data_IF_548298874100
#
_entry.id   IF_548298874100
#
_cell.length_a   1.000
_cell.length_b   1.000
_cell.length_c   1.000
_cell.angle_alpha   90.00
_cell.angle_beta   90.00
_cell.angle_gamma   90.00
#
_symmetry.space_group_name_H-M   'P 1'
#
loop_
_entity.id
_entity.type
_entity.pdbx_description
1 polymer ?
#
# COMPACT_ATOMS: atom_id res chain seq x y z
N UNK A 1 -0.11 15.04 -3.04
CA UNK A 1 1.44 15.81 -4.16
C UNK A 1 1.75 15.28 -5.14
N UNK A 2 2.33 15.82 -5.86
CA UNK A 2 2.72 15.48 -7.59
C UNK A 2 3.52 14.37 -7.23
N UNK A 3 2.81 13.44 -8.44
CA UNK A 3 3.43 11.71 -8.48
C UNK A 3 4.84 11.47 -8.81
N UNK A 4 5.72 12.68 -9.11
CA UNK A 4 7.01 12.69 -9.36
C UNK A 4 7.76 12.81 -8.28
N UNK A 5 7.17 13.07 -7.53
CA UNK A 5 7.21 13.48 -5.72
C UNK A 5 7.53 12.26 -5.17
N UNK A 6 6.36 11.62 -5.00
CA UNK A 6 5.67 10.26 -4.41
C UNK A 6 6.64 9.36 -5.10
N UNK A 7 7.00 8.64 -6.66
CA UNK A 7 8.21 8.04 -7.19
C UNK A 7 9.43 8.05 -6.21
N UNK A 8 9.79 9.50 -6.15
CA UNK A 8 11.36 10.01 -5.33
C UNK A 8 11.49 9.37 -3.93
N UNK A 9 10.37 9.76 -3.54
CA UNK A 9 10.57 9.17 -2.27
C UNK A 9 10.62 7.67 -2.17
N UNK A 10 9.81 6.62 -2.21
CA UNK A 10 9.44 5.50 -2.87
C UNK A 10 10.84 5.10 -3.46
N UNK A 11 11.87 5.03 -4.46
CA UNK A 11 12.68 5.18 -4.78
C UNK A 11 13.96 4.81 -3.38
N UNK A 12 13.72 5.98 -2.57
CA UNK A 12 14.96 6.20 -1.39
C UNK A 12 14.41 4.98 -0.42
N UNK A 13 13.18 4.46 -0.43
CA UNK A 13 12.78 3.43 0.86
C UNK A 13 13.07 2.08 0.24
N UNK A 14 13.75 1.79 -0.50
CA UNK A 14 13.87 0.44 -1.95
C UNK A 14 12.45 0.15 -1.92
N UNK A 15 11.48 0.46 -2.29
CA UNK A 15 10.19 0.31 -2.61
C UNK A 15 9.60 0.01 -4.13
N UNK A 16 9.35 -1.14 -4.51
CA UNK A 16 8.87 -1.46 -6.22
C UNK A 16 7.83 -1.17 -6.28
N UNK A 17 7.87 0.34 -7.47
CA UNK A 17 6.70 0.51 -8.26
C UNK A 17 5.72 -0.42 -8.91
N UNK A 18 5.12 -1.04 -8.53
CA UNK A 18 4.01 -1.84 -9.93
C UNK A 18 2.59 -0.79 -10.14
N UNK A 19 3.03 -0.21 -11.63
CA UNK A 19 1.54 -0.39 -12.40
C UNK A 19 1.08 -0.13 -13.95
N UNK A 20 0.37 -0.73 -14.32
CA UNK A 20 0.17 -0.64 -15.86
C UNK A 20 -1.58 -0.15 -16.02
N UNK A 21 -1.60 0.88 -14.65
CA UNK A 21 -3.07 1.90 -14.71
C UNK A 21 -2.55 2.92 -13.70
N UNK A 22 -3.80 3.66 -13.49
CA UNK A 22 -3.55 5.40 -12.91
C UNK A 22 -3.93 5.16 -11.35
N UNK A 23 -3.55 3.99 -10.85
CA UNK A 23 -3.15 3.65 -9.68
C UNK A 23 -1.76 3.20 -9.27
N UNK A 24 -0.89 4.71 -8.82
CA UNK A 24 0.36 4.20 -8.20
C UNK A 24 0.47 3.21 -6.96
N UNK A 25 0.81 1.71 -6.96
CA UNK A 25 1.21 1.43 -5.95
C UNK A 25 2.78 1.15 -5.99
N UNK A 26 3.14 1.49 -4.36
CA UNK A 26 4.79 1.16 -3.47
C UNK A 26 4.85 0.17 -3.25
N UNK A 27 5.43 -1.00 -2.72
CA UNK A 27 5.66 -1.52 -2.12
C UNK A 27 6.77 -2.28 -1.63
N UNK A 28 7.22 -2.38 -0.21
CA UNK A 28 8.45 -3.21 0.00
C UNK A 28 8.26 -3.93 1.25
N UNK A 29 8.67 -4.77 2.19
CA UNK A 29 9.09 -5.61 3.18
C UNK A 29 8.05 -5.06 4.55
N UNK A 30 7.58 -4.23 4.64
CA UNK A 30 7.28 -3.17 5.61
C UNK A 30 6.49 -1.92 5.32
N UNK A 31 6.52 -1.52 3.89
CA UNK A 31 4.88 -0.29 3.62
C UNK A 31 4.42 -0.97 2.61
N UNK A 32 3.24 -0.24 2.32
CA UNK A 32 2.39 -0.05 0.79
C UNK A 32 2.23 1.23 0.82
N UNK A 33 2.52 2.12 0.06
CA UNK A 33 1.57 3.53 -0.51
C UNK A 33 0.94 3.34 -1.82
N UNK A 34 -0.34 3.88 -2.33
CA UNK A 34 -1.09 3.78 -2.98
C UNK A 34 -1.94 5.26 -3.29
N UNK A 35 -1.56 5.51 -4.72
CA UNK A 35 -2.33 6.93 -4.86
C UNK A 35 -3.49 6.42 -6.03
N UNK A 36 -3.99 7.14 -5.96
CA UNK A 36 -5.27 7.04 -7.00
C UNK A 36 -5.73 8.78 -7.55
N UNK A 37 -5.31 8.35 -8.80
CA UNK A 37 -5.15 9.29 -9.64
C UNK A 37 -6.36 10.03 -9.87
N UNK A 38 -7.44 9.53 -9.94
CA UNK A 38 -8.91 10.28 -10.84
C UNK A 38 -10.12 9.60 -10.11
N UNK A 39 -10.33 8.47 -10.80
CA UNK A 39 -11.81 7.71 -10.79
C UNK A 39 -12.00 6.86 -9.38
N UNK A 40 -12.89 6.93 -8.71
CA UNK A 40 -13.21 5.84 -7.52
C UNK A 40 -12.72 4.75 -8.16
N UNK A 41 -12.13 3.85 -7.05
CA UNK A 41 -11.57 2.54 -7.67
C UNK A 41 -10.96 1.37 -6.82
N UNK A 42 -11.70 0.40 -6.57
CA UNK A 42 -12.07 -0.80 -6.13
C UNK A 42 -10.18 -1.50 -6.34
N UNK A 43 -9.88 -2.05 -5.26
CA UNK A 43 -8.22 -1.91 -5.58
C UNK A 43 -8.48 -3.45 -4.69
N UNK A 44 -7.83 -4.70 -5.41
CA UNK A 44 -7.17 -5.73 -4.47
C UNK A 44 -5.98 -6.21 -4.74
N UNK A 45 -5.17 -6.06 -3.53
CA UNK A 45 -3.65 -6.85 -3.52
C UNK A 45 -2.97 -7.77 -2.49
N UNK A 46 -2.62 -8.57 -3.29
CA UNK A 46 -2.32 -9.47 -2.42
C UNK A 46 -0.83 -9.84 -1.91
N UNK A 47 -0.58 -9.98 -0.61
CA UNK A 47 0.75 -10.00 0.02
C UNK A 47 1.25 -11.56 -0.05
N UNK A 48 2.59 -11.67 -0.58
CA UNK A 48 3.51 -12.78 -0.89
C UNK A 48 2.96 -13.63 0.41
N UNK A 49 2.76 -13.28 2.18
CA UNK A 49 2.63 -13.86 2.90
C UNK A 49 1.08 -13.33 3.73
N UNK A 50 0.71 -13.59 4.62
CA UNK A 50 -0.18 -13.09 5.92
C UNK A 50 0.56 -12.12 5.97
N UNK A 51 -0.11 -11.12 6.57
CA UNK A 51 0.69 -9.95 7.14
C UNK A 51 -0.52 -10.03 8.18
N UNK A 52 0.38 -9.88 9.68
CA UNK A 52 -0.62 -9.97 11.24
C UNK A 52 -1.45 -8.86 10.89
N UNK A 53 -1.12 -7.58 10.56
CA UNK A 53 -1.62 -6.60 10.22
C UNK A 53 -1.32 -5.11 9.51
N UNK A 54 -2.07 -4.73 8.47
CA UNK A 54 -1.86 -3.84 7.21
C UNK A 54 -2.91 -2.54 8.26
N UNK A 55 -1.40 -1.55 8.18
CA UNK A 55 -2.42 -0.48 9.01
C UNK A 55 -1.95 1.02 8.67
N UNK A 56 -3.36 2.06 7.89
CA UNK A 56 -2.94 3.37 8.02
C UNK A 56 -1.89 4.17 8.64
N UNK A 57 -1.37 4.63 8.47
CA UNK A 57 -0.26 5.85 8.78
C UNK A 57 -0.68 6.79 8.93
N UNK A 58 -1.73 7.66 8.68
CA UNK A 58 -2.41 8.98 8.80
C UNK A 58 -3.05 8.63 9.47
N UNK A 59 -4.57 7.75 9.32
CA UNK A 59 -5.72 7.40 10.12
C UNK A 59 -5.64 6.42 11.05
N UNK A 60 -4.73 5.34 11.10
CA UNK A 60 -4.43 4.15 11.93
C UNK A 60 -5.89 2.85 11.26
N UNK A 61 -6.33 3.00 9.92
CA UNK A 61 -7.51 2.00 9.87
C UNK A 61 -6.79 1.02 9.43
N UNK A 62 -7.35 -0.07 10.07
CA UNK A 62 -6.69 -1.52 10.01
C UNK A 62 -7.42 -2.08 8.15
N UNK A 63 -6.43 -1.94 7.07
CA UNK A 63 -6.80 -2.97 5.77
C UNK A 63 -7.15 -4.08 6.30
N UNK A 64 -5.97 -5.02 6.59
CA UNK A 64 -6.05 -6.63 6.99
C UNK A 64 -5.87 -6.87 8.09
N UNK A 65 -5.98 -7.73 8.64
CA UNK A 65 -5.74 -8.71 9.94
C UNK A 65 -5.59 -9.97 9.72
N UNK A 66 -4.15 -10.62 10.28
CA UNK A 66 -4.45 -12.15 9.58
C UNK A 66 -4.44 -12.65 8.32
N UNK A 67 -4.04 -12.21 7.23
CA UNK A 67 -4.56 -12.49 6.09
C UNK A 67 -3.43 -11.46 5.15
N UNK A 68 -3.54 -12.30 3.92
CA UNK A 68 -2.76 -11.79 3.34
C UNK A 68 -3.57 -10.92 1.58
N UNK A 69 -4.85 -11.10 1.51
CA UNK A 69 -5.18 -10.28 0.72
C UNK A 69 -5.93 -8.97 1.29
N UNK A 70 -5.59 -7.42 1.18
CA UNK A 70 -6.67 -6.53 1.29
C UNK A 70 -7.72 -5.90 -0.03
N UNK A 71 -8.42 -5.53 0.13
CA UNK A 71 -9.45 -4.83 -0.93
C UNK A 71 -9.41 -3.58 -0.51
N UNK A 72 -9.56 -2.17 -1.08
CA UNK A 72 -10.00 -1.07 -0.72
C UNK A 72 -10.37 -0.56 -1.48
N UNK A 73 -11.53 0.59 -1.30
CA UNK A 73 -12.38 1.11 -2.36
C UNK A 73 -11.52 2.71 -1.74
N UNK A 74 -11.25 2.95 -3.15
CA UNK A 74 -10.01 4.11 -2.92
C UNK A 74 -11.15 5.69 -3.63
N UNK A 75 -11.03 6.54 -3.52
CA UNK A 75 -11.32 7.36 -3.46
C UNK A 75 -10.93 8.65 -4.90
N UNK A 76 -11.07 9.42 -5.44
CA UNK A 76 -10.56 10.32 -6.61
C UNK A 76 -9.70 10.72 -5.55
N UNK A 77 -8.21 11.13 -6.05
CA UNK A 77 -7.16 11.94 -5.66
C UNK A 77 -6.66 11.35 -4.51
N UNK A 78 -7.13 10.20 -3.25
CA UNK A 78 -6.85 10.11 -2.19
C UNK A 78 -5.35 9.07 -2.39
N UNK A 79 -4.96 8.71 -1.07
CA UNK A 79 -3.64 8.34 -1.38
C UNK A 79 -3.38 7.52 0.11
N UNK A 80 -3.09 6.51 0.16
CA UNK A 80 -3.15 5.10 1.36
C UNK A 80 -1.67 5.15 1.65
N UNK A 81 -1.05 5.19 2.74
CA UNK A 81 0.27 4.93 2.80
C UNK A 81 0.38 3.66 4.68
N UNK A 82 0.30 2.93 4.49
CA UNK A 82 0.48 1.37 5.41
C UNK A 82 1.27 0.93 5.70
N UNK A 83 1.82 0.81 7.12
CA UNK A 83 2.83 -0.42 7.74
C UNK A 83 2.18 -1.56 7.08
N UNK A 84 3.30 -2.28 7.10
CA UNK A 84 2.45 -3.92 6.89
C UNK A 84 3.37 -4.65 7.69
N UNK A 85 2.53 -5.18 8.75
CA UNK A 85 3.00 -5.62 10.12
C UNK A 85 3.07 -7.35 9.28
N UNK A 86 3.93 -7.97 9.33
CA UNK A 86 3.73 -8.93 8.80
C UNK A 86 4.19 -10.25 10.40
N UNK A 87 3.81 -11.73 10.83
CA UNK A 87 4.03 -12.35 11.71
C UNK A 87 6.04 -12.87 11.47
N UNK A 88 6.34 -12.43 12.89
CA UNK A 88 7.95 -12.35 13.15
C UNK A 88 7.71 -14.46 12.90
N UNK A 89 8.37 -14.77 11.95
CA UNK A 89 8.63 -16.08 11.98
C UNK A 89 10.19 -16.11 13.04
N UNK A 90 9.51 -16.71 13.93
CA UNK A 90 10.96 -17.73 15.20
C UNK A 90 12.05 -18.04 14.22
N UNK A 91 12.66 -17.11 13.94
CA UNK A 91 14.37 -18.10 13.48
C UNK A 91 15.03 -19.07 14.52
#
# INVERSE_FOLDING_TARGET
>A
MPPAMIRALAGRAGIHVYSDSDCFLEVNSRYLSLHNEAERRRVAIRLPRPARRVVDLFDGTVYVENRNELVMDLEPYATVVAEIEYETTAL
#
